data_IF_666745147667
#
_entry.id   IF_666745147667
#
_cell.length_a   1.000
_cell.length_b   1.000
_cell.length_c   1.000
_cell.angle_alpha   90.00
_cell.angle_beta   90.00
_cell.angle_gamma   90.00
#
_symmetry.space_group_name_H-M   'P 1'
#
loop_
_entity.id
_entity.type
_entity.pdbx_description
1 polymer ?
#
# COMPACT_ATOMS: atom_id res chain seq x y z
N UNK A 1 7.21 8.95 19.57
CA UNK A 1 6.46 9.85 18.76
C UNK A 1 6.09 8.72 17.71
N UNK A 2 4.68 8.30 17.17
CA UNK A 2 4.55 7.08 16.10
C UNK A 2 3.66 7.49 15.16
N UNK A 3 3.72 6.95 14.39
CA UNK A 3 2.79 6.76 12.76
C UNK A 3 1.53 6.38 13.04
N UNK A 4 0.67 7.09 12.98
CA UNK A 4 -0.62 6.22 13.41
C UNK A 4 -0.77 5.84 12.08
N UNK A 5 -1.50 4.38 11.52
CA UNK A 5 -2.17 3.72 10.57
C UNK A 5 -3.47 4.13 10.54
N UNK A 6 -3.77 4.54 9.07
CA UNK A 6 -5.11 5.33 8.75
C UNK A 6 -5.55 3.91 7.93
N UNK A 7 -4.63 3.44 7.42
CA UNK A 7 -5.06 1.96 7.17
C UNK A 7 -3.80 0.87 7.39
N UNK A 8 -3.72 -0.43 8.15
CA UNK A 8 -2.84 -1.11 8.22
C UNK A 8 -2.37 -1.49 7.39
N UNK A 9 -1.17 -2.23 7.18
CA UNK A 9 -0.29 -3.51 5.90
C UNK A 9 -1.45 -4.36 5.88
N UNK A 10 -1.91 -4.55 4.67
CA UNK A 10 -3.27 -5.58 4.25
C UNK A 10 -2.79 -5.47 2.87
N UNK A 11 -3.52 -7.13 2.26
CA UNK A 11 -2.81 -7.72 1.02
C UNK A 11 -4.42 -7.40 0.03
N UNK A 12 -3.93 -6.67 -1.16
CA UNK A 12 -5.01 -6.40 -1.58
C UNK A 12 -5.17 -7.78 -3.10
N UNK A 13 -6.45 -7.82 -3.79
CA UNK A 13 -5.96 -9.09 -5.35
C UNK A 13 -5.35 -10.38 -5.16
N UNK A 14 -5.51 -10.53 -3.62
CA UNK A 14 -4.49 -12.08 -3.36
C UNK A 14 -5.01 -13.08 -4.06
N UNK A 15 -4.04 -13.56 -5.06
CA UNK A 15 -3.50 -14.53 -5.99
C UNK A 15 -4.39 -14.03 -7.25
N UNK A 16 -4.92 -12.46 -7.36
CA UNK A 16 -5.34 -12.03 -8.83
C UNK A 16 -4.27 -11.38 -9.80
N UNK A 17 -4.28 -11.07 -10.99
CA UNK A 17 -3.30 -9.81 -11.41
C UNK A 17 -3.65 -8.39 -10.93
N UNK A 18 -2.50 -8.09 -10.43
CA UNK A 18 -2.94 -6.51 -9.51
C UNK A 18 -2.19 -6.93 -7.69
N UNK A 19 -2.31 -8.64 -7.54
CA UNK A 19 -1.59 -8.66 -6.29
C UNK A 19 -0.85 -7.67 -5.58
N UNK A 20 -1.14 -6.73 -4.55
CA UNK A 20 -0.70 -6.16 -3.70
C UNK A 20 -0.62 -5.58 -2.06
N UNK A 21 0.09 -5.39 -1.69
CA UNK A 21 0.01 -5.05 -0.30
C UNK A 21 -0.07 -3.30 -0.16
N UNK A 22 -0.85 -2.73 0.39
CA UNK A 22 -1.12 -1.52 0.51
C UNK A 22 -1.09 -1.32 2.21
N UNK A 23 -0.90 -0.09 2.55
CA UNK A 23 -0.69 0.88 3.88
C UNK A 23 -0.70 2.01 3.81
N UNK A 24 -1.70 2.64 4.34
CA UNK A 24 -1.55 4.24 4.91
C UNK A 24 -0.88 4.53 6.05
N UNK A 25 -0.74 5.47 6.21
CA UNK A 25 0.02 6.58 7.32
C UNK A 25 -0.50 7.49 7.72
N UNK A 26 -0.34 8.21 8.75
CA UNK A 26 -0.31 10.26 8.90
C UNK A 26 1.08 10.43 9.57
N UNK A 27 1.80 10.99 8.37
CA UNK A 27 2.83 11.95 8.57
C UNK A 27 2.92 12.57 10.04
N UNK A 28 3.80 13.43 10.99
CA UNK A 28 3.63 14.70 12.27
C UNK A 28 3.01 15.44 11.33
N UNK A 29 2.51 15.99 9.97
CA UNK A 29 2.56 17.24 9.30
C UNK A 29 0.74 17.02 8.94
N UNK A 30 -0.06 15.47 9.21
CA UNK A 30 -1.12 15.02 8.89
C UNK A 30 -1.25 14.63 7.70
N UNK A 31 -0.49 14.64 6.80
CA UNK A 31 -0.16 13.85 5.29
C UNK A 31 -0.39 12.56 5.49
N UNK A 32 -1.29 11.70 4.80
CA UNK A 32 -1.73 10.49 4.18
C UNK A 32 -0.49 10.47 2.99
N UNK A 33 0.13 9.17 3.84
CA UNK A 33 1.33 8.68 2.86
C UNK A 33 0.76 7.09 2.51
N UNK A 34 0.53 6.74 1.33
CA UNK A 34 0.11 5.50 0.68
C UNK A 34 1.58 4.75 0.48
N UNK A 35 1.67 3.67 0.75
CA UNK A 35 2.85 3.00 0.33
C UNK A 35 2.07 1.19 -0.14
N UNK A 36 3.01 1.05 -1.04
CA UNK A 36 2.28 -0.05 -2.08
C UNK A 36 3.36 -0.99 -2.33
N UNK A 37 3.55 -2.20 -1.99
CA UNK A 37 4.30 -3.19 -2.44
C UNK A 37 3.72 -4.32 -3.54
N UNK A 38 3.87 -4.37 -4.26
CA UNK A 38 3.75 -5.67 -6.04
C UNK A 38 4.29 -6.72 -5.31
N UNK A 39 3.81 -7.94 -5.89
CA UNK A 39 4.48 -9.01 -5.76
C UNK A 39 5.17 -9.60 -7.24
N UNK A 40 4.42 -8.82 -7.79
CA UNK A 40 5.06 -8.69 -8.94
C UNK A 40 5.25 -7.27 -9.75
N UNK A 41 6.53 -6.49 -10.18
CA UNK A 41 6.96 -5.34 -11.01
C UNK A 41 6.00 -5.59 -12.58
N UNK A 42 5.99 -6.57 -13.02
CA UNK A 42 5.39 -6.54 -14.63
C UNK A 42 3.96 -6.23 -14.54
N UNK A 43 2.87 -6.03 -12.87
CA UNK A 43 1.70 -5.60 -12.79
C UNK A 43 1.69 -4.13 -12.50
N UNK A 44 2.55 -3.45 -12.57
CA UNK A 44 2.79 -2.51 -11.97
C UNK A 44 2.07 -1.23 -12.99
N UNK A 45 2.24 -1.58 -14.47
CA UNK A 45 1.87 -1.17 -15.92
C UNK A 45 1.59 -2.20 -16.49
N UNK A 46 -0.07 -2.15 -16.27
CA UNK A 46 -1.01 -2.74 -17.35
C UNK A 46 -0.77 -2.03 -18.69
N UNK A 47 0.02 -2.34 -19.68
CA UNK A 47 -0.66 -1.73 -20.94
C UNK A 47 -1.89 -1.30 -21.55
#
# INVERSE_FOLDING_TARGET
GGCEFVIEPTIRFKGQPGEQATMFLRDPSGNALEFKAFADVGQLFAR
#
